data_IF_156972064470
#
_entry.id   IF_156972064470
#
_cell.length_a   1.000
_cell.length_b   1.000
_cell.length_c   1.000
_cell.angle_alpha   90.00
_cell.angle_beta   90.00
_cell.angle_gamma   90.00
#
_symmetry.space_group_name_H-M   'P 1'
#
loop_
_entity.id
_entity.type
_entity.pdbx_description
1 polymer ?
#
# COMPACT_ATOMS: atom_id res chain seq x y z
N UNK A 1 19.05 8.18 22.17
CA UNK A 1 18.51 9.47 21.66
C UNK A 1 16.95 9.59 21.36
N UNK A 2 16.20 9.92 21.53
CA UNK A 2 14.56 9.70 21.45
C UNK A 2 14.63 9.97 19.73
N UNK A 3 14.23 8.41 19.55
CA UNK A 3 14.25 7.82 18.57
C UNK A 3 12.92 8.63 17.32
N UNK A 4 13.24 9.28 16.50
CA UNK A 4 12.79 10.29 15.10
C UNK A 4 11.34 9.29 15.48
N UNK A 5 10.49 9.09 15.87
CA UNK A 5 8.66 9.58 16.25
C UNK A 5 8.58 8.47 14.74
N UNK A 6 7.41 7.59 15.37
CA UNK A 6 6.40 6.53 14.73
C UNK A 6 5.00 7.14 14.05
N UNK A 7 5.54 8.46 13.24
CA UNK A 7 4.27 9.34 13.17
C UNK A 7 4.38 9.25 12.05
N UNK A 8 5.77 8.84 10.93
CA UNK A 8 5.62 8.73 9.44
C UNK A 8 5.54 7.29 8.75
N UNK A 9 4.95 6.53 9.74
CA UNK A 9 4.75 4.96 9.46
C UNK A 9 4.22 4.43 7.92
N UNK A 10 3.29 5.76 7.76
CA UNK A 10 2.47 5.27 6.43
C UNK A 10 2.32 6.26 5.39
N UNK A 11 3.94 6.89 5.36
CA UNK A 11 3.57 8.23 4.53
C UNK A 11 4.89 7.29 3.09
N UNK A 12 4.55 7.22 1.95
CA UNK A 12 5.61 6.42 1.66
C UNK A 12 5.58 7.30 0.42
N UNK A 13 6.64 7.07 -0.69
CA UNK A 13 7.05 7.74 -2.29
C UNK A 13 6.58 6.55 -2.87
N UNK A 14 5.88 7.15 -3.89
CA UNK A 14 5.63 6.37 -5.12
C UNK A 14 6.85 6.55 -6.03
N UNK A 15 7.24 5.46 -6.21
CA UNK A 15 8.38 4.80 -7.02
C UNK A 15 7.66 3.82 -8.86
N UNK A 16 8.36 4.62 -9.53
CA UNK A 16 8.16 3.67 -10.96
C UNK A 16 8.47 2.37 -10.97
N UNK A 17 7.25 1.77 -11.58
CA UNK A 17 7.79 0.44 -11.75
C UNK A 17 7.33 0.32 -13.33
N UNK A 18 8.61 -0.26 -14.34
CA UNK A 18 8.95 -0.63 -15.47
C UNK A 18 8.24 0.78 -16.01
N UNK A 19 7.70 0.54 -17.09
CA UNK A 19 7.40 2.36 -18.29
C UNK A 19 6.22 3.14 -17.77
N UNK A 20 5.28 2.67 -17.89
CA UNK A 20 3.90 2.81 -17.42
C UNK A 20 3.23 2.85 -15.76
N UNK A 21 3.99 2.26 -15.17
CA UNK A 21 3.10 1.44 -13.56
C UNK A 21 3.81 2.81 -12.30
N UNK A 22 3.56 3.30 -11.65
CA UNK A 22 3.80 3.10 -10.16
C UNK A 22 3.48 2.30 -9.39
N UNK A 23 3.96 2.24 -8.36
CA UNK A 23 4.04 0.85 -7.27
C UNK A 23 3.86 2.01 -5.94
N UNK A 24 4.10 1.72 -4.98
CA UNK A 24 4.07 2.31 -3.13
C UNK A 24 4.01 1.01 -2.24
N UNK A 25 5.20 1.49 -1.54
CA UNK A 25 5.32 -0.61 -0.39
C UNK A 25 4.13 0.05 0.67
N UNK A 26 3.22 -0.83 1.07
CA UNK A 26 2.80 -0.85 2.03
C UNK A 26 3.24 -1.38 3.21
N UNK A 27 3.00 -0.45 4.51
CA UNK A 27 3.41 -0.62 5.71
C UNK A 27 3.18 -2.28 6.16
N UNK A 28 4.16 -2.86 6.51
CA UNK A 28 3.92 -4.52 7.25
C UNK A 28 3.12 -5.28 8.08
N UNK A 29 2.55 -3.63 8.69
CA UNK A 29 1.45 -3.64 10.05
C UNK A 29 0.37 -4.00 9.17
N UNK A 30 -0.38 -3.09 8.08
CA UNK A 30 -1.44 -2.90 7.16
C UNK A 30 -1.36 -4.16 6.15
N UNK A 31 -0.17 -5.14 6.08
CA UNK A 31 -0.73 -6.28 5.11
C UNK A 31 -1.14 -7.46 6.04
N UNK A 32 -0.66 -7.69 7.71
CA UNK A 32 -0.61 -8.21 7.96
C UNK A 32 -2.21 -8.36 8.69
N UNK A 33 -2.90 -7.02 9.10
CA UNK A 33 -3.60 -6.72 9.65
C UNK A 33 -5.01 -7.46 8.28
N UNK A 34 -4.45 -6.80 7.41
CA UNK A 34 -5.57 -7.74 6.23
C UNK A 34 -5.12 -8.77 5.92
N UNK A 35 -4.14 -9.34 6.04
CA UNK A 35 -4.02 -11.30 5.78
C UNK A 35 -3.41 -11.03 4.50
N UNK A 36 -2.78 -10.01 4.02
CA UNK A 36 -2.64 -10.29 2.69
C UNK A 36 -1.19 -11.03 2.72
N UNK A 37 -1.48 -12.10 1.20
CA UNK A 37 -0.32 -12.78 0.68
C UNK A 37 0.57 -12.06 -0.46
N UNK A 38 1.55 -12.72 -0.45
CA UNK A 38 2.82 -12.61 -1.76
C UNK A 38 1.86 -13.04 -2.99
N UNK A 39 2.15 -11.96 -4.14
CA UNK A 39 1.46 -12.39 -5.19
C UNK A 39 0.01 -12.70 -5.03
N UNK A 40 -0.62 -12.55 -4.47
CA UNK A 40 -1.98 -12.56 -4.28
C UNK A 40 -2.95 -11.24 -5.22
N UNK A 41 -3.96 -11.55 -5.56
CA UNK A 41 -4.91 -10.19 -6.27
C UNK A 41 -5.43 -9.69 -6.02
N UNK A 42 -5.65 -8.61 -5.65
CA UNK A 42 -6.00 -7.18 -5.02
C UNK A 42 -6.83 -6.08 -6.22
N UNK A 43 -7.81 -5.78 -5.98
CA UNK A 43 -8.58 -4.39 -6.73
C UNK A 43 -8.19 -3.23 -6.32
N UNK A 44 -7.72 -2.44 -7.50
CA UNK A 44 -7.55 -0.37 -7.06
C UNK A 44 -8.46 -0.52 -7.92
N UNK A 45 -9.44 0.69 -6.74
CA UNK A 45 -10.46 1.34 -7.65
C UNK A 45 -10.19 2.91 -7.08
N UNK A 46 -10.71 3.97 -7.58
CA UNK A 46 -11.11 5.17 -7.12
C UNK A 46 -11.81 5.59 -6.70
N UNK A 47 -12.18 6.17 -5.13
CA UNK A 47 -13.18 7.06 -4.36
C UNK A 47 -12.89 8.20 -4.08
N UNK A 48 -13.15 9.20 -5.06
CA UNK A 48 -13.03 10.48 -5.21
C UNK A 48 -11.78 10.67 -5.31
N UNK A 49 -10.85 11.24 -4.68
CA UNK A 49 -9.47 11.71 -4.33
C UNK A 49 -8.23 11.05 -4.11
N UNK A 50 -9.07 9.66 -3.84
CA UNK A 50 -8.22 8.80 -2.94
C UNK A 50 -8.08 7.22 -3.75
N UNK A 51 -7.18 6.18 -3.86
CA UNK A 51 -7.02 5.43 -4.06
C UNK A 51 -8.01 4.54 -3.17
N UNK A 52 -8.71 3.05 -2.76
CA UNK A 52 -9.01 2.11 -2.13
C UNK A 52 -8.64 0.48 -3.25
N UNK A 53 -7.89 0.01 -2.01
CA UNK A 53 -7.39 -1.13 -2.41
C UNK A 53 -8.36 -2.28 -1.39
N UNK A 54 -8.72 -3.43 -2.43
CA UNK A 54 -10.16 -4.22 -1.74
C UNK A 54 -9.37 -5.46 -2.14
N UNK A 55 -9.41 -6.49 -1.52
CA UNK A 55 -9.20 -7.94 -1.53
C UNK A 55 -10.35 -8.44 -2.96
N UNK A 56 -9.91 -8.98 -3.84
CA UNK A 56 -10.25 -9.46 -5.03
C UNK A 56 -11.47 -10.86 -4.59
N UNK A 57 -12.87 -10.23 -4.72
CA UNK A 57 -13.97 -11.00 -4.23
C UNK A 57 -14.15 -11.46 -5.82
N UNK A 58 -13.84 -12.63 -6.11
CA UNK A 58 -14.34 -13.51 -7.41
C UNK A 58 -15.84 -13.93 -6.85
#
# INVERSE_FOLDING_TARGET
MPDKKSTDKNVRKLTKIGKKSIGLTLPIELVREFKWKERQKVTVKRSGKKIVIEDWKK
#
